data_IF_793187552178
#
_entry.id   IF_793187552178
#
_cell.length_a   1.000
_cell.length_b   1.000
_cell.length_c   1.000
_cell.angle_alpha   90.00
_cell.angle_beta   90.00
_cell.angle_gamma   90.00
#
_symmetry.space_group_name_H-M   'P 1'
#
loop_
_entity.id
_entity.type
_entity.pdbx_description
1 polymer ?
#
# COMPACT_ATOMS: atom_id res chain seq x y z
N UNK A 1 -19.91 -3.08 3.97
CA UNK A 1 -18.96 -3.14 2.29
C UNK A 1 -17.85 -3.87 2.83
N UNK A 2 -16.87 -5.00 2.16
CA UNK A 2 -15.84 -5.31 2.31
C UNK A 2 -14.81 -4.10 2.47
N UNK A 3 -13.88 -3.98 3.08
CA UNK A 3 -12.78 -3.69 3.75
C UNK A 3 -11.49 -3.43 2.31
N UNK A 4 -11.60 -4.63 1.55
CA UNK A 4 -10.70 -5.00 0.23
C UNK A 4 -11.40 -4.10 -0.72
N UNK A 5 -12.44 -3.66 -0.77
CA UNK A 5 -12.92 -3.17 -2.10
C UNK A 5 -12.49 -1.30 -1.71
N UNK A 6 -12.33 -0.87 -0.56
CA UNK A 6 -12.07 0.12 -0.36
C UNK A 6 -10.52 0.66 -0.95
N UNK A 7 -9.66 -0.30 -0.26
CA UNK A 7 -8.64 -0.53 -0.73
C UNK A 7 -8.08 0.01 -2.21
N UNK A 8 -8.94 -1.08 -3.18
CA UNK A 8 -8.24 -1.21 -4.27
C UNK A 8 -9.03 -0.09 -4.85
N UNK A 9 -10.16 0.52 -4.66
CA UNK A 9 -10.34 2.06 -5.12
C UNK A 9 -9.55 3.04 -4.91
N UNK A 10 -8.92 3.25 -3.52
CA UNK A 10 -7.70 3.94 -3.52
C UNK A 10 -6.56 3.77 -3.96
N UNK A 11 -6.16 2.55 -4.71
CA UNK A 11 -5.29 2.49 -5.53
C UNK A 11 -5.57 2.68 -6.82
N UNK A 12 -6.69 2.42 -7.19
CA UNK A 12 -7.27 2.58 -8.87
C UNK A 12 -7.26 4.20 -8.79
N UNK A 13 -7.68 5.10 -8.21
CA UNK A 13 -7.78 6.03 -7.85
C UNK A 13 -6.38 6.99 -7.99
N UNK A 14 -5.44 6.25 -7.32
CA UNK A 14 -3.98 6.75 -6.90
C UNK A 14 -3.83 6.43 -8.54
N UNK A 15 -3.17 5.11 -8.94
CA UNK A 15 -2.86 4.94 -10.59
C UNK A 15 -3.55 5.89 -11.63
N UNK A 16 -5.27 6.08 -11.82
CA UNK A 16 -5.76 7.13 -12.31
C UNK A 16 -4.87 8.70 -12.31
N UNK A 17 -5.18 8.88 -11.31
CA UNK A 17 -4.11 10.15 -11.28
C UNK A 17 -2.78 10.31 -11.35
N UNK A 18 -1.83 9.22 -11.00
CA UNK A 18 -0.63 9.12 -11.61
C UNK A 18 -1.11 9.50 -13.39
N UNK A 19 -1.79 8.29 -13.78
CA UNK A 19 -1.85 8.57 -15.24
C UNK A 19 -2.07 10.18 -15.78
N UNK A 20 -3.38 11.25 -15.29
CA UNK A 20 -3.43 12.67 -15.29
C UNK A 20 -2.09 12.93 -15.69
N UNK A 21 -1.48 13.22 -14.12
CA UNK A 21 -0.34 13.71 -14.34
C UNK A 21 0.73 13.81 -15.19
N UNK A 22 1.10 12.54 -15.38
CA UNK A 22 1.89 12.22 -16.42
C UNK A 22 1.47 12.96 -18.04
N UNK A 23 0.04 12.82 -18.23
CA UNK A 23 -0.71 13.24 -19.46
C UNK A 23 -0.44 14.69 -19.51
N UNK A 24 -0.75 15.41 -18.37
CA UNK A 24 -1.00 16.86 -18.54
C UNK A 24 0.54 17.30 -18.80
N UNK A 25 1.94 16.62 -18.13
CA UNK A 25 2.83 16.85 -17.99
C UNK A 25 3.68 16.50 -19.58
N UNK A 26 3.09 15.52 -20.27
CA UNK A 26 3.14 15.53 -21.76
C UNK A 26 2.16 16.59 -22.58
N UNK A 27 1.22 16.55 -22.30
CA UNK A 27 0.75 17.82 -22.91
C UNK A 27 1.56 19.07 -22.75
N UNK A 28 1.74 19.47 -21.46
CA UNK A 28 2.88 20.89 -21.16
C UNK A 28 4.04 20.65 -22.34
N UNK A 29 4.18 19.81 -22.73
CA UNK A 29 5.59 19.68 -23.71
C UNK A 29 5.00 19.52 -25.13
N UNK A 30 3.61 19.47 -25.40
CA UNK A 30 3.01 19.64 -26.76
C UNK A 30 2.07 20.89 -27.04
N UNK A 31 1.78 21.62 -26.07
CA UNK A 31 1.16 22.84 -26.13
C UNK A 31 2.08 24.07 -26.31
N UNK A 32 2.59 25.15 -27.38
CA UNK A 32 3.13 26.43 -27.06
C UNK A 32 2.85 27.31 -26.51
N UNK A 33 4.19 27.52 -25.76
CA UNK A 33 5.38 28.23 -25.62
C UNK A 33 5.89 26.71 -25.49
N UNK A 34 6.93 26.42 -26.21
CA UNK A 34 7.85 25.02 -26.07
C UNK A 34 9.40 25.84 -24.75
N UNK A 35 9.32 25.30 -23.68
CA UNK A 35 10.55 25.56 -22.88
C UNK A 35 10.37 26.26 -21.77
N UNK A 36 9.03 26.58 -21.45
CA UNK A 36 8.68 27.44 -19.94
C UNK A 36 7.89 26.17 -19.74
N UNK A 37 8.04 25.23 -18.69
CA UNK A 37 6.53 24.94 -17.63
C UNK A 37 6.36 25.60 -17.11
N UNK A 38 4.98 25.87 -17.18
CA UNK A 38 4.02 26.80 -16.20
C UNK A 38 4.66 26.13 -14.90
N UNK A 39 5.10 26.62 -13.66
CA UNK A 39 5.26 26.09 -12.39
C UNK A 39 3.56 26.01 -11.90
N UNK A 40 2.84 26.06 -12.17
CA UNK A 40 1.63 25.50 -11.68
C UNK A 40 1.01 24.09 -12.06
N UNK A 41 1.96 23.99 -12.80
CA UNK A 41 1.72 22.73 -13.64
C UNK A 41 2.64 21.50 -13.05
N UNK A 42 3.79 21.67 -12.88
CA UNK A 42 4.68 21.08 -12.33
C UNK A 42 4.17 21.05 -10.54
N UNK A 43 3.67 21.86 -10.22
CA UNK A 43 3.35 21.79 -8.44
C UNK A 43 1.85 21.20 -8.73
N UNK A 44 0.97 21.31 -10.06
CA UNK A 44 -0.05 19.76 -9.74
C UNK A 44 0.07 18.58 -9.70
N UNK A 45 1.08 17.82 -10.79
CA UNK A 45 1.85 17.08 -11.06
C UNK A 45 2.18 16.50 -9.50
N UNK A 46 3.34 17.28 -9.09
CA UNK A 46 3.67 17.64 -7.41
C UNK A 46 3.12 16.92 -6.60
N UNK A 47 1.45 17.47 -6.54
CA UNK A 47 0.60 16.66 -5.66
C UNK A 47 0.26 15.79 -6.08
N UNK A 48 0.25 15.16 -7.73
CA UNK A 48 -0.58 13.91 -8.20
C UNK A 48 0.69 12.69 -7.53
N UNK A 49 1.83 12.95 -7.49
CA UNK A 49 2.65 12.35 -6.98
C UNK A 49 2.48 12.07 -5.88
N UNK A 50 2.38 12.94 -4.54
CA UNK A 50 2.29 12.74 -3.13
C UNK A 50 1.32 12.30 -2.96
N UNK A 51 0.22 12.41 -3.42
CA UNK A 51 -1.02 11.76 -3.22
C UNK A 51 -0.93 10.19 -3.52
N UNK A 52 -0.28 9.97 -4.85
CA UNK A 52 0.46 8.67 -5.01
C UNK A 52 0.63 8.06 -4.40
N UNK A 53 2.09 8.45 -4.01
CA UNK A 53 2.61 8.14 -3.12
C UNK A 53 2.46 7.86 -1.51
N UNK A 54 1.65 8.50 -1.33
CA UNK A 54 1.01 8.26 -0.13
C UNK A 54 0.07 6.95 -0.11
N UNK A 55 -0.81 7.12 -0.94
CA UNK A 55 -1.47 5.69 -1.35
C UNK A 55 -1.28 4.45 -1.62
N UNK A 56 -0.02 4.66 -2.21
CA UNK A 56 0.99 3.13 -2.05
C UNK A 56 1.92 2.84 -1.01
N UNK A 57 2.40 3.82 -0.30
CA UNK A 57 3.41 3.18 0.70
C UNK A 57 2.59 3.06 1.60
N UNK A 58 1.75 3.13 2.75
CA UNK A 58 0.95 2.89 3.79
C UNK A 58 0.41 1.54 3.48
N UNK A 59 -0.14 0.90 2.49
CA UNK A 59 -0.85 -0.20 2.65
C UNK A 59 -0.34 -1.01 2.53
N UNK A 60 1.29 -1.10 1.86
CA UNK A 60 1.74 -2.03 1.45
C UNK A 60 2.87 -2.33 2.81
N UNK A 61 3.04 -0.91 3.88
CA UNK A 61 4.33 -1.00 4.92
C UNK A 61 3.21 -1.90 6.08
N UNK A 62 1.51 -1.26 5.72
CA UNK A 62 0.54 -1.77 6.91
C UNK A 62 0.63 -3.38 6.79
N UNK A 63 0.25 -3.84 5.50
CA UNK A 63 -0.04 -4.97 5.29
C UNK A 63 1.14 -6.04 5.74
N UNK A 64 2.20 -5.60 5.61
CA UNK A 64 3.72 -6.18 5.64
C UNK A 64 3.66 -6.42 7.53
N UNK A 65 3.43 -5.30 8.24
CA UNK A 65 3.83 -5.12 9.66
C UNK A 65 2.53 -5.98 10.37
N UNK A 66 1.22 -6.00 9.60
CA UNK A 66 0.68 -6.70 10.54
C UNK A 66 0.50 -8.69 9.80
N UNK A 67 0.81 -8.99 8.96
CA UNK A 67 1.56 -10.38 8.44
C UNK A 67 2.69 -10.58 8.88
N UNK A 68 3.60 -9.74 9.60
CA UNK A 68 4.34 -10.30 10.79
C UNK A 68 4.19 -10.47 12.20
N UNK A 69 3.40 -9.59 12.71
CA UNK A 69 2.42 -9.70 14.17
C UNK A 69 1.53 -10.93 14.02
N UNK A 70 0.83 -10.92 12.95
CA UNK A 70 0.32 -12.06 12.66
C UNK A 70 0.72 -13.59 12.87
N UNK A 71 1.90 -13.37 12.55
CA UNK A 71 2.74 -14.82 11.65
C UNK A 71 3.14 -15.58 13.25
N UNK A 72 3.48 -13.99 14.15
CA UNK A 72 4.48 -14.58 15.20
C UNK A 72 3.63 -14.91 16.43
N UNK A 73 2.13 -14.35 16.19
CA UNK A 73 1.14 -14.79 17.42
C UNK A 73 0.39 -16.29 17.44
N UNK A 74 0.13 -16.78 15.34
CA UNK A 74 -0.40 -17.87 15.40
C UNK A 74 0.76 -18.89 15.68
N UNK A 75 2.29 -18.57 15.81
CA UNK A 75 3.47 -19.69 16.22
C UNK A 75 3.75 -19.56 17.75
N UNK A 76 3.21 -18.87 18.46
CA UNK A 76 3.34 -18.76 19.73
C UNK A 76 2.47 -20.14 20.09
N UNK A 77 0.78 -19.73 19.66
CA UNK A 77 -0.48 -20.47 20.00
C UNK A 77 -0.09 -21.99 19.43
N UNK A 78 0.54 -22.27 18.54
CA UNK A 78 0.38 -23.97 18.01
C UNK A 78 1.96 -24.27 18.81
N UNK A 79 2.48 -23.59 19.53
CA UNK A 79 3.63 -23.88 19.94
C UNK A 79 3.50 -24.07 22.11
N UNK A 80 2.48 -23.93 21.96
CA UNK A 80 1.74 -23.39 23.26
C UNK A 80 1.09 -25.24 23.56
N UNK A 81 0.10 -24.70 22.43
CA UNK A 81 -0.45 -26.55 22.02
C UNK A 81 0.03 -27.59 21.87
N UNK A 82 1.04 -27.51 21.07
CA UNK A 82 2.08 -28.76 20.81
C UNK A 82 2.69 -28.98 22.64
N UNK A 83 3.23 -28.24 23.46
CA UNK A 83 3.61 -28.57 24.82
C UNK A 83 2.57 -29.16 25.69
N UNK A 84 1.70 -28.86 25.82
CA UNK A 84 0.42 -28.77 26.50
C UNK A 84 0.09 -30.31 25.83
N UNK A 85 -0.25 -30.67 24.42
CA UNK A 85 -0.32 -32.29 24.10
C UNK A 85 1.15 -32.86 24.27
N UNK A 86 1.97 -32.76 24.41
CA UNK A 86 2.92 -33.60 24.55
C UNK A 86 3.39 -34.00 26.31
N UNK A 87 3.06 -32.95 27.20
CA UNK A 87 2.64 -32.99 28.30
C UNK A 87 1.67 -33.89 28.95
N UNK A 88 0.60 -33.88 28.43
CA UNK A 88 -0.71 -34.92 28.75
C UNK A 88 -0.21 -36.62 28.08
N UNK A 89 0.58 -36.02 26.88
CA UNK A 89 0.98 -37.72 26.82
C UNK A 89 2.27 -38.47 27.13
N UNK A 90 3.15 -37.59 28.33
CA UNK A 90 3.88 -37.93 29.23
C UNK A 90 2.97 -38.32 30.81
N UNK A 91 2.19 -37.96 30.83
CA UNK A 91 1.22 -38.05 31.82
C UNK A 91 0.81 -39.68 31.84
N UNK A 92 0.39 -39.72 30.68
CA UNK A 92 -0.54 -41.50 30.66
C UNK A 92 0.36 -42.35 30.75
N UNK A 93 1.74 -42.21 30.38
CA UNK A 93 2.51 -43.97 30.74
C UNK A 93 2.91 -43.90 32.36
#
# INVERSE_FOLDING_TARGET
MKRETRDDIMIWSAVGMLFAGVGVSVAGFLVEPLGIIHDTVLWFFAQCLIWSGAVFGIPVYVRTKINSMIGNISEKEKTEVKRRVNNELDQGK
#
